data_IF_408831414613
#
_entry.id   IF_408831414613
#
_cell.length_a   1.000
_cell.length_b   1.000
_cell.length_c   1.000
_cell.angle_alpha   90.00
_cell.angle_beta   90.00
_cell.angle_gamma   90.00
#
_symmetry.space_group_name_H-M   'P 1'
#
loop_
_entity.id
_entity.type
_entity.pdbx_description
1 polymer ?
#
# COMPACT_ATOMS: atom_id res chain seq x y z
N UNK A 1 6.13 28.95 11.98
CA UNK A 1 7.09 27.68 13.37
C UNK A 1 6.21 27.01 13.07
N UNK A 2 6.68 25.57 12.45
CA UNK A 2 6.29 24.12 12.71
C UNK A 2 6.32 23.14 13.94
N UNK A 3 5.20 23.05 14.22
CA UNK A 3 4.98 22.26 15.27
C UNK A 3 4.93 20.65 14.72
N UNK A 4 5.95 19.92 15.50
CA UNK A 4 6.32 18.40 15.38
C UNK A 4 5.87 18.04 16.31
N UNK A 5 5.00 16.77 16.48
CA UNK A 5 5.09 15.63 17.63
C UNK A 5 5.51 14.16 17.29
N UNK A 6 6.49 13.70 17.78
CA UNK A 6 7.07 12.39 17.50
C UNK A 6 6.49 11.62 18.41
N UNK A 7 5.81 10.70 18.49
CA UNK A 7 5.95 9.69 19.50
C UNK A 7 6.51 7.69 18.89
N UNK A 8 7.76 7.55 19.25
CA UNK A 8 8.72 6.75 18.88
C UNK A 8 8.66 5.27 20.28
N UNK A 9 7.75 4.80 19.89
CA UNK A 9 8.29 3.06 20.57
C UNK A 9 9.15 2.23 19.86
N UNK A 10 9.82 1.47 20.10
CA UNK A 10 10.70 0.81 19.20
C UNK A 10 10.27 -0.44 18.01
N UNK A 11 10.09 0.67 17.03
CA UNK A 11 9.78 0.20 15.70
C UNK A 11 8.60 0.70 14.92
N UNK A 12 8.77 2.03 15.36
CA UNK A 12 7.24 2.82 15.12
C UNK A 12 7.44 4.04 14.96
N UNK A 13 7.07 4.37 13.83
CA UNK A 13 7.18 6.17 14.20
C UNK A 13 5.69 6.84 14.11
N UNK A 14 5.48 7.77 15.09
CA UNK A 14 4.00 8.39 14.30
C UNK A 14 4.06 9.89 15.03
N UNK A 15 4.19 10.56 13.66
CA UNK A 15 4.62 12.04 13.22
C UNK A 15 2.95 12.81 13.18
N UNK A 16 3.04 14.17 13.78
CA UNK A 16 2.07 15.20 13.18
C UNK A 16 3.17 16.43 12.42
N UNK A 17 2.67 16.80 11.70
CA UNK A 17 3.31 18.17 11.15
C UNK A 17 2.36 19.41 10.90
N UNK A 18 1.94 20.31 11.36
CA UNK A 18 1.44 22.18 11.05
C UNK A 18 2.16 22.39 10.45
N UNK A 19 1.95 22.86 8.70
CA UNK A 19 2.66 23.96 8.46
C UNK A 19 2.05 25.09 8.77
N UNK A 20 2.88 26.42 8.25
CA UNK A 20 2.41 27.81 8.28
C UNK A 20 1.17 28.30 8.62
N UNK A 21 0.43 27.74 7.31
CA UNK A 21 -1.02 27.84 6.87
C UNK A 21 -2.01 27.26 7.43
N UNK A 22 -1.32 26.39 8.95
CA UNK A 22 -2.51 25.48 9.36
C UNK A 22 -2.70 24.19 8.84
N UNK A 23 -2.27 23.62 7.83
CA UNK A 23 -2.43 22.35 6.76
C UNK A 23 -1.57 21.29 7.96
N UNK A 24 -2.50 20.28 8.35
CA UNK A 24 -1.91 19.33 8.99
C UNK A 24 -1.44 18.16 7.73
N UNK A 25 -0.44 17.04 8.43
CA UNK A 25 -0.50 15.74 7.83
C UNK A 25 0.28 14.98 8.43
N UNK A 26 -0.22 13.88 8.85
CA UNK A 26 -0.09 12.73 9.71
C UNK A 26 0.75 11.74 8.59
N UNK A 27 1.45 10.79 9.59
CA UNK A 27 2.45 10.04 9.31
C UNK A 27 2.79 8.58 10.33
N UNK A 28 2.35 7.81 9.99
CA UNK A 28 2.42 6.13 10.92
C UNK A 28 3.28 5.29 10.19
N UNK A 29 4.18 5.09 10.37
CA UNK A 29 5.39 4.22 9.77
C UNK A 29 5.23 2.75 11.01
N UNK A 30 5.34 2.07 10.71
CA UNK A 30 5.60 0.81 11.33
C UNK A 30 4.86 -0.15 12.12
N UNK A 31 3.36 0.75 12.77
CA UNK A 31 2.81 0.48 13.38
C UNK A 31 0.98 0.78 12.82
N UNK A 32 1.15 1.55 11.40
CA UNK A 32 -0.11 1.71 10.75
C UNK A 32 -1.17 0.59 10.99
N UNK A 33 -2.45 0.16 11.29
CA UNK A 33 -3.54 -0.77 11.25
C UNK A 33 -3.59 -0.21 10.38
N UNK A 34 -3.37 -1.51 9.19
CA UNK A 34 -3.88 -1.03 8.02
C UNK A 34 -4.85 -2.73 7.60
N UNK A 35 -5.87 -2.45 6.83
CA UNK A 35 -6.83 -3.64 6.49
C UNK A 35 -7.32 -3.56 5.31
N UNK A 36 -7.97 -4.70 4.69
CA UNK A 36 -8.32 -4.83 3.01
C UNK A 36 -8.76 -3.82 2.31
N UNK A 37 -9.53 -2.93 3.68
CA UNK A 37 -10.21 -1.72 3.25
C UNK A 37 -9.73 -0.24 2.84
N UNK A 38 -8.34 -0.15 3.35
CA UNK A 38 -7.94 0.80 3.30
C UNK A 38 -7.04 0.70 2.28
N UNK A 39 -6.59 -0.66 1.37
CA UNK A 39 -6.15 -0.83 0.63
C UNK A 39 -6.69 -1.13 -0.84
N UNK A 40 -7.92 -1.08 -0.78
CA UNK A 40 -8.71 -1.42 -1.58
C UNK A 40 -9.40 -2.99 -2.37
N UNK A 41 -7.65 -3.63 -1.75
CA UNK A 41 -7.70 -5.00 -2.22
C UNK A 41 -7.67 -5.77 -1.26
N UNK A 42 -8.00 -7.62 -1.25
CA UNK A 42 -8.17 -8.34 0.06
C UNK A 42 -6.85 -9.10 -0.03
N UNK A 43 -6.76 -9.15 1.15
CA UNK A 43 -5.12 -9.87 1.43
C UNK A 43 -4.62 -11.36 0.59
N UNK A 44 -3.83 -11.59 0.79
CA UNK A 44 -3.40 -13.01 0.31
C UNK A 44 -3.64 -14.25 1.34
N UNK A 45 -4.75 -14.94 0.85
CA UNK A 45 -5.23 -15.73 1.73
C UNK A 45 -3.60 -17.07 2.64
N UNK A 46 -3.69 -16.66 3.73
CA UNK A 46 -2.82 -17.00 4.90
C UNK A 46 -1.42 -16.44 4.89
N UNK A 47 -1.90 -15.06 4.21
CA UNK A 47 0.31 -14.29 4.13
C UNK A 47 -0.40 -13.78 5.33
N UNK A 48 0.69 -13.30 6.06
CA UNK A 48 1.45 -12.87 7.21
C UNK A 48 1.80 -11.51 6.90
N UNK A 49 1.92 -10.40 8.00
CA UNK A 49 1.93 -9.03 8.03
C UNK A 49 3.07 -9.32 8.88
N UNK A 50 4.45 -8.91 8.43
CA UNK A 50 5.54 -8.73 8.76
C UNK A 50 5.28 -7.56 9.83
N UNK A 51 6.29 -7.25 11.08
CA UNK A 51 6.11 -6.32 11.90
C UNK A 51 6.79 -5.20 11.20
N UNK A 52 6.33 -3.93 11.41
CA UNK A 52 6.73 -2.64 10.79
C UNK A 52 6.85 -2.77 9.53
N UNK A 53 5.96 -3.36 8.95
CA UNK A 53 5.62 -3.57 7.07
C UNK A 53 4.64 -2.61 6.79
N UNK A 54 4.00 -2.00 7.81
CA UNK A 54 3.02 -1.12 7.67
C UNK A 54 2.80 0.64 7.50
N UNK A 55 2.62 1.44 6.73
CA UNK A 55 2.80 2.47 6.30
C UNK A 55 1.13 3.36 6.35
N UNK A 56 1.11 4.88 6.84
CA UNK A 56 -0.24 5.23 6.35
C UNK A 56 0.58 6.53 6.42
N UNK A 57 0.30 7.42 5.45
CA UNK A 57 0.53 8.76 5.00
C UNK A 57 -1.03 9.62 4.59
N UNK A 58 -1.03 10.34 5.46
CA UNK A 58 -2.11 11.64 5.36
C UNK A 58 -1.82 13.04 5.03
N UNK A 59 -1.71 13.42 4.01
CA UNK A 59 -1.75 14.83 3.69
C UNK A 59 -2.75 15.27 3.10
N UNK A 60 -3.08 16.34 3.33
CA UNK A 60 -4.14 16.84 2.61
C UNK A 60 -4.51 17.22 0.89
N UNK A 61 -3.58 16.69 0.45
CA UNK A 61 -3.61 16.28 -1.16
C UNK A 61 -3.75 15.05 -1.47
N UNK A 62 -4.00 13.83 -0.47
CA UNK A 62 -4.52 12.75 -0.26
C UNK A 62 -3.66 12.05 0.75
N UNK A 63 -4.64 10.70 0.70
CA UNK A 63 -3.57 9.64 1.80
C UNK A 63 -2.75 8.32 0.51
N UNK A 64 -2.14 7.79 1.28
CA UNK A 64 -1.34 6.89 0.70
C UNK A 64 -1.20 5.75 1.89
N UNK A 65 -1.72 4.78 1.79
CA UNK A 65 -1.56 3.39 2.69
C UNK A 65 -0.31 2.53 2.20
N UNK A 66 0.49 1.70 2.70
CA UNK A 66 0.56 0.74 2.30
C UNK A 66 1.29 -0.81 3.13
N UNK A 67 1.07 -1.44 2.66
CA UNK A 67 1.58 -3.10 3.80
C UNK A 67 1.93 -4.04 2.90
N UNK A 68 3.27 -4.34 3.59
CA UNK A 68 3.61 -5.72 2.89
C UNK A 68 3.40 -6.71 4.01
N UNK A 69 2.67 -7.67 3.25
CA UNK A 69 2.65 -9.44 3.37
C UNK A 69 3.59 -10.05 2.98
N UNK A 70 3.62 -11.51 3.66
CA UNK A 70 4.45 -12.68 3.14
C UNK A 70 3.62 -14.04 3.13
N UNK A 71 4.16 -14.60 1.88
CA UNK A 71 3.26 -15.89 1.86
C UNK A 71 4.65 -16.97 2.07
N UNK A 72 4.17 -18.28 2.11
CA UNK A 72 5.03 -19.19 1.25
C UNK A 72 4.33 -19.66 0.37
N UNK A 73 3.62 -19.09 -0.38
CA UNK A 73 2.98 -19.92 -1.60
C UNK A 73 3.91 -19.36 -2.59
N UNK A 74 4.02 -20.20 -4.16
CA UNK A 74 4.86 -19.27 -4.89
C UNK A 74 4.25 -18.11 -5.69
N UNK A 75 5.45 -17.59 -6.43
CA UNK A 75 5.11 -15.52 -6.25
C UNK A 75 4.17 -15.36 -7.63
N UNK A 76 3.93 -16.80 -9.06
CA UNK A 76 3.25 -16.88 -9.84
C UNK A 76 1.79 -17.05 -8.83
N UNK A 77 1.51 -18.11 -8.23
CA UNK A 77 -0.25 -17.99 -8.00
C UNK A 77 -0.66 -17.17 -6.98
N UNK A 78 0.43 -16.07 -6.63
CA UNK A 78 0.00 -14.58 -5.56
C UNK A 78 -0.30 -14.02 -6.62
N UNK A 79 0.71 -13.83 -7.57
CA UNK A 79 1.04 -12.54 -8.51
C UNK A 79 -0.79 -13.25 -9.32
N UNK A 80 -1.18 -14.44 -9.74
CA UNK A 80 -2.43 -14.64 -10.42
C UNK A 80 -3.47 -14.05 -9.82
N UNK A 81 -3.67 -14.54 -8.56
CA UNK A 81 -4.85 -14.08 -7.25
C UNK A 81 -4.75 -12.45 -7.10
N UNK A 82 -3.90 -11.96 -7.07
CA UNK A 82 -3.78 -10.32 -7.61
C UNK A 82 -4.12 -9.63 -8.89
N UNK A 83 -3.69 -10.13 -10.48
CA UNK A 83 -4.15 -10.37 -11.19
C UNK A 83 -5.68 -10.14 -11.38
N UNK A 84 -6.30 -11.50 -11.00
CA UNK A 84 -7.96 -11.79 -11.05
C UNK A 84 -8.54 -10.63 -10.16
N UNK A 85 -8.37 -10.22 -8.62
CA UNK A 85 -8.80 -9.17 -8.04
C UNK A 85 -9.05 -8.03 -8.57
N UNK A 86 -7.84 -7.30 -9.31
CA UNK A 86 -7.43 -6.05 -10.03
C UNK A 86 -8.53 -6.25 -11.62
N UNK A 87 -8.68 -7.64 -12.06
CA UNK A 87 -9.20 -7.78 -13.47
C UNK A 87 -10.74 -7.55 -12.64
N UNK A 88 -11.30 -8.09 -11.73
CA UNK A 88 -12.74 -7.71 -11.69
C UNK A 88 -13.08 -6.37 -11.38
N UNK A 89 -12.16 -5.77 -11.15
CA UNK A 89 -12.12 -3.67 -10.59
C UNK A 89 -12.16 -3.46 -12.09
N UNK A 90 -11.65 -3.55 -12.74
CA UNK A 90 -11.17 -3.22 -13.78
C UNK A 90 -11.84 -2.28 -14.80
N UNK A 91 -13.56 -2.12 -15.07
CA UNK A 91 -14.57 -1.48 -15.18
C UNK A 91 -14.43 -0.23 -15.23
N UNK A 92 -14.20 0.77 -16.20
CA UNK A 92 -13.82 1.81 -16.36
C UNK A 92 -12.83 2.71 -15.64
N UNK A 93 -11.58 1.25 -15.52
CA UNK A 93 -10.49 1.68 -14.91
C UNK A 93 -9.03 1.07 -15.95
N UNK A 94 -7.75 1.85 -15.68
CA UNK A 94 -6.67 1.42 -16.17
C UNK A 94 -5.94 -0.13 -15.37
N UNK A 95 -6.03 -1.16 -16.15
CA UNK A 95 -5.39 -2.16 -15.47
C UNK A 95 -3.97 -2.31 -16.17
N UNK A 96 -2.88 -2.39 -15.39
CA UNK A 96 -1.40 -2.46 -15.69
C UNK A 96 -1.29 -3.79 -15.01
N UNK A 97 -0.25 -4.80 -16.06
CA UNK A 97 0.29 -5.85 -15.25
C UNK A 97 1.72 -5.97 -16.22
N UNK A 98 2.82 -5.99 -15.25
CA UNK A 98 4.45 -5.69 -15.85
C UNK A 98 4.76 -6.60 -15.11
N UNK A 99 5.55 -7.54 -16.31
CA UNK A 99 6.88 -8.13 -15.65
C UNK A 99 7.87 -7.47 -14.98
N UNK A 100 8.68 -7.59 -13.80
CA UNK A 100 9.95 -6.84 -13.49
C UNK A 100 11.24 -8.22 -14.12
N UNK A 101 12.00 -7.65 -12.95
CA UNK A 101 13.58 -8.34 -13.16
C UNK A 101 13.24 -9.57 -12.62
N UNK A 102 14.17 -10.33 -12.11
CA UNK A 102 13.71 -11.32 -11.59
C UNK A 102 12.20 -12.18 -11.28
N UNK A 103 11.72 -12.11 -11.79
CA UNK A 103 10.41 -12.65 -12.05
C UNK A 103 9.97 -12.14 -10.97
N UNK A 104 9.74 -10.52 -10.84
CA UNK A 104 8.78 -9.80 -9.97
C UNK A 104 7.39 -9.38 -11.14
N UNK A 105 6.64 -8.81 -10.27
CA UNK A 105 5.79 -8.84 -10.92
C UNK A 105 4.53 -7.57 -10.38
N UNK A 106 4.53 -6.20 -11.02
CA UNK A 106 3.89 -5.27 -10.93
C UNK A 106 2.80 -4.99 -11.58
N UNK A 107 1.55 -5.05 -10.80
CA UNK A 107 -0.04 -4.97 -10.73
C UNK A 107 -0.70 -3.64 -10.69
N UNK A 108 -0.85 -2.72 -10.97
CA UNK A 108 -1.75 -1.63 -10.83
C UNK A 108 -2.97 -1.46 -11.49
N UNK A 109 -3.90 -0.62 -10.59
CA UNK A 109 -5.47 -0.34 -11.16
C UNK A 109 -5.32 1.30 -10.35
N UNK A 110 -5.44 2.06 -11.99
CA UNK A 110 -5.17 3.23 -11.52
C UNK A 110 -7.37 3.56 -12.10
N UNK A 111 -7.83 4.45 -11.06
CA UNK A 111 -9.12 5.24 -11.36
C UNK A 111 -9.03 7.14 -10.94
N UNK A 112 -8.76 7.02 -12.46
CA UNK A 112 -8.60 8.71 -12.83
C UNK A 112 -10.35 9.75 -12.53
N UNK A 113 -11.10 9.13 -12.38
CA UNK A 113 -12.57 9.55 -11.84
C UNK A 113 -12.31 9.53 -10.47
N UNK A 114 -11.55 8.67 -10.04
CA UNK A 114 -11.76 9.11 -7.84
C UNK A 114 -10.35 9.69 -7.92
N UNK A 115 -9.40 9.82 -8.40
CA UNK A 115 -8.05 9.90 -8.31
C UNK A 115 -7.16 8.63 -7.65
N UNK A 116 -7.26 7.71 -7.90
CA UNK A 116 -6.81 6.54 -6.85
C UNK A 116 -5.97 5.55 -7.92
N UNK A 117 -5.04 5.02 -7.10
CA UNK A 117 -4.42 3.92 -7.69
C UNK A 117 -4.37 3.10 -6.72
N UNK A 118 -4.06 1.81 -7.23
CA UNK A 118 -3.87 0.94 -6.41
C UNK A 118 -2.47 -0.40 -7.01
N UNK A 119 -1.61 -0.92 -6.66
CA UNK A 119 -0.61 -1.06 -7.11
C UNK A 119 -0.19 -2.19 -5.91
N UNK A 120 0.01 -3.09 -6.40
CA UNK A 120 0.44 -4.77 -5.81
C UNK A 120 2.04 -5.00 -6.79
N UNK A 121 2.91 -5.26 -5.93
CA UNK A 121 4.35 -5.83 -6.53
C UNK A 121 4.17 -7.04 -6.03
N UNK A 122 4.80 -8.09 -6.09
CA UNK A 122 4.79 -9.59 -5.74
C UNK A 122 6.52 -10.02 -6.26
N UNK A 123 7.36 -10.27 -4.92
CA UNK A 123 8.80 -10.53 -4.98
C UNK A 123 8.82 -12.26 -4.96
N UNK A 124 9.61 -12.36 -4.97
CA UNK A 124 10.36 -13.88 -4.74
C UNK A 124 11.68 -12.81 -3.56
N UNK A 125 10.97 -13.34 -2.05
CA UNK A 125 11.90 -13.45 -0.90
C UNK A 125 13.00 -14.90 -1.35
N UNK A 126 13.65 -15.20 -0.05
CA UNK A 126 14.91 -16.25 0.13
C UNK A 126 14.03 -17.11 0.13
N UNK A 127 12.46 -17.70 0.88
CA UNK A 127 11.82 -18.70 1.11
C UNK A 127 10.43 -18.72 1.00
N UNK A 128 10.18 -17.34 1.07
CA UNK A 128 8.87 -16.81 0.87
C UNK A 128 8.88 -15.96 -0.76
N UNK A 129 6.70 -15.56 -0.55
CA UNK A 129 6.87 -14.55 -1.42
C UNK A 129 6.36 -13.16 -0.87
N UNK A 130 7.20 -12.06 -0.81
CA UNK A 130 7.18 -10.57 -0.40
C UNK A 130 5.80 -10.35 -1.34
N UNK A 131 4.89 -9.49 -0.97
CA UNK A 131 3.92 -9.12 -1.60
C UNK A 131 3.92 -7.56 -0.67
N UNK A 132 4.17 -6.35 -1.76
CA UNK A 132 3.85 -5.24 -1.10
C UNK A 132 2.41 -4.56 -2.04
N UNK A 133 1.57 -4.06 -1.26
CA UNK A 133 0.59 -3.43 -1.55
C UNK A 133 0.38 -1.64 -1.42
N UNK A 134 0.36 -0.99 -2.35
CA UNK A 134 0.61 0.64 -1.94
C UNK A 134 -1.19 0.92 -2.54
N UNK A 135 -2.20 1.71 -1.66
CA UNK A 135 -3.13 2.13 -2.37
C UNK A 135 -3.04 3.98 -1.82
N UNK A 136 -3.06 4.70 -2.93
CA UNK A 136 -2.86 6.03 -3.03
C UNK A 136 -4.54 6.46 -3.47
N UNK A 137 -5.10 7.16 -2.74
CA UNK A 137 -6.34 8.40 -3.21
C UNK A 137 -5.77 9.96 -2.85
N UNK A 138 -5.75 10.45 -3.82
CA UNK A 138 -5.84 12.23 -4.11
C UNK A 138 -7.18 12.83 -3.29
N UNK A 139 -6.92 13.93 -2.45
CA UNK A 139 -8.12 14.78 -2.79
C UNK A 139 -8.53 15.07 -3.35
N UNK A 140 -10.21 15.13 -3.22
CA UNK A 140 -11.21 15.83 -4.01
C UNK A 140 -10.63 17.14 -4.47
N UNK A 141 -10.07 17.38 -5.24
CA UNK A 141 -10.17 19.12 -5.50
C UNK A 141 -11.27 20.17 -5.45
#
# INVERSE_FOLDING_TARGET
MLKARVDLSSGSVRMTTTDASGKTSQLEMGSAKVTERDVGVPFYPGAKVPEGQSSRIATPDGTTVSIGLRSGDAPARVADFYREKLKAQAEGKQFTDMSGADGAVMLALADDKNSSVIQVMVTKGESDTDIQIVAQRRAAK
#
